data_IF_674312987194
#
_entry.id   IF_674312987194
#
_cell.length_a   1.000
_cell.length_b   1.000
_cell.length_c   1.000
_cell.angle_alpha   90.00
_cell.angle_beta   90.00
_cell.angle_gamma   90.00
#
_symmetry.space_group_name_H-M   'P 1'
#
loop_
_entity.id
_entity.type
_entity.pdbx_description
1 polymer ?
#
# COMPACT_ATOMS: atom_id res chain seq x y z
N UNK A 1 -44.96 14.21 -14.42
CA UNK A 1 -43.96 14.37 -14.63
C UNK A 1 -43.04 15.39 -13.89
N UNK A 2 -42.77 14.84 -12.60
CA UNK A 2 -41.78 15.98 -11.96
C UNK A 2 -40.41 15.60 -11.97
N UNK A 3 -40.05 16.49 -12.78
CA UNK A 3 -38.07 17.04 -12.79
C UNK A 3 -38.25 16.73 -11.16
N UNK A 4 -37.49 15.99 -11.02
CA UNK A 4 -36.54 15.09 -9.41
C UNK A 4 -35.72 16.11 -10.07
N UNK A 5 -35.32 17.34 -9.24
CA UNK A 5 -33.87 18.19 -9.15
C UNK A 5 -32.85 17.38 -8.18
N UNK A 6 -32.27 16.32 -9.03
CA UNK A 6 -30.90 15.63 -8.70
C UNK A 6 -30.31 16.62 -8.22
N UNK A 7 -30.10 17.64 -7.16
CA UNK A 7 -28.83 18.03 -6.93
C UNK A 7 -27.65 17.07 -6.65
N UNK A 8 -27.22 17.01 -7.19
CA UNK A 8 -25.67 15.91 -7.18
C UNK A 8 -24.92 16.77 -5.95
N UNK A 9 -24.30 16.12 -5.60
CA UNK A 9 -23.22 16.23 -4.41
C UNK A 9 -22.27 16.41 -4.83
N UNK A 10 -22.23 17.82 -4.78
CA UNK A 10 -21.17 18.39 -5.64
C UNK A 10 -19.47 18.19 -4.27
N UNK A 11 -19.84 18.46 -3.04
CA UNK A 11 -18.57 17.98 -2.05
C UNK A 11 -19.03 17.32 -1.17
N UNK A 12 -17.95 16.01 -0.45
CA UNK A 12 -18.40 15.66 0.67
C UNK A 12 -17.55 16.26 2.22
N UNK A 13 -18.08 16.38 2.78
CA UNK A 13 -17.33 15.93 4.58
C UNK A 13 -17.08 15.24 4.79
N UNK A 14 -15.32 14.81 5.39
CA UNK A 14 -15.54 13.63 5.98
C UNK A 14 -14.85 13.78 7.26
N UNK A 15 -15.40 12.97 7.59
CA UNK A 15 -15.80 13.21 9.68
C UNK A 15 -14.66 12.81 10.21
N UNK A 16 -13.36 13.02 10.11
CA UNK A 16 -12.06 13.02 11.27
C UNK A 16 -11.46 12.13 11.86
N UNK A 17 -11.07 11.81 12.25
CA UNK A 17 -10.35 10.52 13.65
C UNK A 17 -11.12 11.25 14.91
N UNK A 18 -11.21 12.11 15.39
CA UNK A 18 -11.61 12.28 16.55
C UNK A 18 -12.31 14.03 16.85
N UNK A 19 -13.03 14.73 17.84
CA UNK A 19 -13.27 15.89 17.98
C UNK A 19 -12.62 16.76 19.18
N UNK A 20 -11.82 15.88 19.95
CA UNK A 20 -10.75 16.35 20.69
C UNK A 20 -9.65 17.17 20.32
N UNK A 21 -10.12 18.54 20.58
CA UNK A 21 -8.64 19.36 20.39
C UNK A 21 -7.01 19.15 20.02
N UNK A 22 -7.16 18.98 21.45
CA UNK A 22 -5.90 18.31 21.71
C UNK A 22 -4.76 17.20 21.72
N UNK A 23 -6.12 16.38 21.37
CA UNK A 23 -5.83 14.68 20.50
C UNK A 23 -5.74 14.87 19.01
N UNK A 24 -6.48 16.03 18.41
CA UNK A 24 -5.68 16.67 16.85
C UNK A 24 -4.97 17.24 16.86
N UNK A 25 -4.19 17.84 17.85
CA UNK A 25 -2.49 18.35 17.44
C UNK A 25 -1.97 16.98 17.58
N UNK A 26 -2.17 16.20 18.63
CA UNK A 26 -1.22 15.40 19.00
C UNK A 26 -1.21 14.01 17.60
N UNK A 27 -2.31 13.88 17.03
CA UNK A 27 -2.50 12.96 15.98
C UNK A 27 -1.83 13.29 14.60
N UNK A 28 -2.05 14.89 14.75
CA UNK A 28 -1.21 15.73 13.74
C UNK A 28 0.31 15.72 13.62
N UNK A 29 0.83 15.96 14.48
CA UNK A 29 2.15 15.22 14.70
C UNK A 29 2.82 14.09 14.62
N UNK A 30 2.06 13.14 15.00
CA UNK A 30 2.33 11.76 15.20
C UNK A 30 2.38 11.52 13.77
N UNK A 31 1.03 11.56 12.67
CA UNK A 31 0.75 11.22 10.82
C UNK A 31 2.04 11.93 10.64
N UNK A 32 2.05 13.48 10.28
CA UNK A 32 2.74 14.08 10.21
C UNK A 32 4.68 13.04 10.24
N UNK A 33 4.96 13.00 11.20
CA UNK A 33 6.33 11.92 11.18
C UNK A 33 6.21 10.97 11.19
N UNK A 34 5.13 9.97 10.96
CA UNK A 34 4.86 8.75 10.48
C UNK A 34 4.59 9.16 8.41
N UNK A 35 4.73 10.30 7.94
CA UNK A 35 4.03 10.60 6.71
C UNK A 35 5.45 11.23 6.31
N UNK A 36 6.23 11.90 6.85
CA UNK A 36 7.45 12.15 6.74
C UNK A 36 8.61 11.11 6.63
N UNK A 37 8.58 10.38 7.69
CA UNK A 37 9.04 9.15 7.25
C UNK A 37 9.30 8.13 6.16
N UNK A 38 7.57 7.83 5.99
CA UNK A 38 7.56 7.18 4.74
C UNK A 38 7.70 7.51 3.07
N UNK A 39 7.74 8.90 3.39
CA UNK A 39 7.73 9.70 2.34
C UNK A 39 9.28 9.63 1.84
N UNK A 40 10.82 9.79 3.10
CA UNK A 40 12.42 9.89 2.78
C UNK A 40 12.25 8.51 2.71
N UNK A 41 11.80 7.68 3.86
CA UNK A 41 12.26 6.06 3.42
C UNK A 41 12.23 5.39 2.14
N UNK A 42 10.64 5.52 1.80
CA UNK A 42 10.16 4.61 0.12
C UNK A 42 11.27 5.53 -0.61
N UNK A 43 11.10 7.00 -0.88
CA UNK A 43 11.87 7.81 -2.18
C UNK A 43 13.48 7.71 -1.99
N UNK A 44 14.16 7.32 -0.66
CA UNK A 44 15.62 6.60 -0.83
C UNK A 44 15.28 5.08 -1.28
N UNK A 45 14.85 4.24 -1.13
CA UNK A 45 15.08 2.84 -1.73
C UNK A 45 14.91 3.13 -3.40
N UNK A 46 13.75 3.85 -3.71
CA UNK A 46 13.67 3.85 -4.83
C UNK A 46 14.96 4.28 -5.60
N UNK A 47 15.19 5.93 -4.81
CA UNK A 47 16.81 6.07 -5.75
C UNK A 47 18.16 5.32 -5.58
N UNK A 48 18.19 4.43 -4.39
CA UNK A 48 18.97 3.83 -4.31
C UNK A 48 19.41 2.20 -5.54
N UNK A 49 17.90 1.76 -5.08
CA UNK A 49 17.50 0.86 -6.54
C UNK A 49 17.26 1.41 -7.88
N UNK A 50 17.56 2.58 -8.38
CA UNK A 50 17.54 3.24 -9.89
C UNK A 50 19.36 2.89 -9.86
N UNK A 51 19.80 3.87 -8.83
CA UNK A 51 21.05 4.32 -9.01
C UNK A 51 22.51 3.40 -8.83
N UNK A 52 22.02 2.47 -8.27
CA UNK A 52 22.75 1.18 -7.62
C UNK A 52 22.90 0.14 -8.14
N UNK A 53 23.83 -0.14 -9.48
CA UNK A 53 23.63 -1.61 -10.34
C UNK A 53 23.80 -2.75 -9.78
N UNK A 54 24.29 -2.94 -8.10
CA UNK A 54 24.60 -4.14 -7.69
C UNK A 54 23.34 -4.72 -6.99
N UNK A 55 22.28 -3.64 -7.51
CA UNK A 55 20.80 -3.75 -6.69
C UNK A 55 19.73 -4.04 -8.18
N UNK A 56 20.33 -4.28 -8.98
CA UNK A 56 19.68 -4.77 -10.40
C UNK A 56 19.19 -6.34 -10.76
N UNK A 57 18.82 -6.61 -9.49
CA UNK A 57 18.41 -7.89 -9.29
C UNK A 57 16.41 -8.05 -9.48
N UNK A 58 15.77 -9.07 -9.80
CA UNK A 58 14.50 -9.42 -10.03
C UNK A 58 13.68 -9.02 -8.34
N UNK A 59 14.62 -9.06 -7.46
CA UNK A 59 13.97 -9.21 -5.63
C UNK A 59 13.80 -7.71 -5.70
N UNK A 60 14.97 -6.97 -5.91
CA UNK A 60 15.17 -5.40 -5.67
C UNK A 60 14.18 -4.50 -6.84
N UNK A 61 14.10 -5.27 -8.15
CA UNK A 61 13.38 -4.03 -9.16
C UNK A 61 11.56 -4.61 -8.23
N UNK A 62 11.27 -5.36 -7.67
CA UNK A 62 9.79 -5.92 -7.26
C UNK A 62 10.04 -4.73 -5.77
N UNK A 63 11.15 -4.53 -4.89
CA UNK A 63 10.80 -3.56 -3.82
C UNK A 63 10.67 -2.57 -4.20
N UNK A 64 11.77 -1.62 -5.29
CA UNK A 64 11.63 -0.27 -5.84
C UNK A 64 9.91 -0.23 -6.81
N UNK A 65 9.26 -1.12 -6.86
CA UNK A 65 8.11 -1.23 -7.23
C UNK A 65 7.45 -0.81 -6.21
N UNK A 66 7.67 -1.42 -4.95
CA UNK A 66 6.51 -1.42 -4.18
C UNK A 66 6.80 -0.39 -2.93
N UNK A 67 8.06 0.18 -2.86
CA UNK A 67 8.39 1.84 -2.18
C UNK A 67 7.80 3.07 -3.12
N UNK A 68 7.93 2.86 -4.29
CA UNK A 68 7.41 3.63 -5.51
C UNK A 68 5.54 3.60 -4.93
N UNK A 69 4.82 2.18 -4.66
CA UNK A 69 3.72 2.17 -4.69
C UNK A 69 3.44 3.05 -3.14
N UNK A 70 4.49 2.56 -2.18
CA UNK A 70 3.47 3.05 -0.75
C UNK A 70 3.95 4.59 -0.50
N UNK A 71 5.34 5.30 -1.52
CA UNK A 71 5.35 6.58 -1.50
C UNK A 71 3.86 7.35 -1.75
N UNK A 72 3.27 7.17 -3.16
CA UNK A 72 2.16 7.46 -3.99
C UNK A 72 0.77 6.81 -2.67
N UNK A 73 0.62 5.76 -1.85
CA UNK A 73 -0.46 5.47 -1.18
C UNK A 73 -0.18 6.47 -0.10
N UNK A 74 0.42 6.21 0.56
CA UNK A 74 0.45 7.84 1.83
C UNK A 74 0.36 9.12 1.18
N UNK A 75 1.07 9.34 0.21
CA UNK A 75 0.72 10.12 -0.47
C UNK A 75 -1.24 11.01 -1.18
N UNK A 76 -1.92 9.62 -1.27
CA UNK A 76 -3.14 9.37 -1.67
C UNK A 76 -4.24 9.91 -0.69
N UNK A 77 -3.58 9.54 0.90
CA UNK A 77 -4.74 10.02 2.04
C UNK A 77 -4.25 10.91 2.89
N UNK A 78 -3.18 10.86 3.57
CA UNK A 78 -2.20 11.55 4.38
C UNK A 78 -1.99 13.12 4.70
N UNK A 79 -2.31 13.56 3.26
CA UNK A 79 -2.03 14.99 3.42
C UNK A 79 -3.45 15.84 3.40
N UNK A 80 -4.58 14.87 2.87
CA UNK A 80 -5.88 15.32 3.52
C UNK A 80 -6.56 15.14 5.12
N UNK A 81 -5.95 14.13 5.58
CA UNK A 81 -6.32 13.54 6.98
C UNK A 81 -5.37 14.80 7.91
N UNK A 82 -4.18 15.05 7.33
CA UNK A 82 -4.13 16.01 8.01
C UNK A 82 -4.46 17.17 8.17
N UNK A 83 -4.94 17.76 6.66
CA UNK A 83 -5.29 19.40 6.68
C UNK A 83 -6.84 18.81 7.28
N UNK A 84 -7.72 17.92 7.77
CA UNK A 84 -8.64 17.99 8.18
C UNK A 84 -8.54 18.03 9.91
N UNK A 85 -7.25 17.84 10.10
CA UNK A 85 -6.61 17.28 11.75
C UNK A 85 -6.31 18.80 12.20
N UNK A 86 -5.63 19.88 11.23
CA UNK A 86 -5.13 21.41 11.58
C UNK A 86 -6.21 22.19 10.93
N UNK A 87 -6.86 22.30 10.20
CA UNK A 87 -7.57 23.75 9.80
C UNK A 87 -8.98 23.37 10.04
N UNK A 88 -9.86 21.88 10.64
CA UNK A 88 -10.97 21.67 10.14
C UNK A 88 -11.46 21.56 8.65
N UNK A 89 -10.71 21.60 8.11
CA UNK A 89 -11.55 21.42 6.87
C UNK A 89 -11.08 19.89 5.99
N UNK A 90 -12.61 19.49 6.78
CA UNK A 90 -13.40 18.43 6.06
C UNK A 90 -13.93 18.52 4.70
N UNK A 91 -14.20 19.33 4.07
CA UNK A 91 -14.55 19.22 2.67
C UNK A 91 -13.35 18.68 1.53
N UNK A 92 -14.18 17.89 1.03
CA UNK A 92 -13.48 17.19 -0.25
C UNK A 92 -14.53 17.46 -1.92
N UNK A 93 -14.01 18.20 -3.11
CA UNK A 93 -14.97 17.70 -4.05
C UNK A 93 -15.25 16.66 -4.49
N UNK A 94 -16.43 16.24 -5.15
CA UNK A 94 -16.67 14.86 -5.58
C UNK A 94 -15.81 14.47 -6.66
N UNK A 95 -15.18 14.73 -7.60
CA UNK A 95 -14.06 14.30 -8.07
C UNK A 95 -13.08 14.10 -7.31
N UNK A 96 -12.29 14.76 -5.98
CA UNK A 96 -11.31 14.76 -5.55
C UNK A 96 -11.96 13.19 -4.68
N UNK A 97 -12.72 13.15 -4.32
CA UNK A 97 -13.42 11.81 -3.61
C UNK A 97 -12.94 10.66 -4.37
N UNK A 98 -13.58 10.67 -5.43
CA UNK A 98 -13.74 9.47 -6.02
C UNK A 98 -12.43 9.25 -7.48
N UNK A 99 -11.31 10.22 -7.24
CA UNK A 99 -10.24 10.19 -7.61
C UNK A 99 -9.36 9.73 -6.24
N UNK A 100 -9.31 10.17 -5.16
CA UNK A 100 -8.79 9.59 -4.23
C UNK A 100 -9.18 8.13 -3.72
N UNK A 101 -10.64 7.70 -3.99
CA UNK A 101 -11.03 6.01 -3.80
C UNK A 101 -10.44 5.02 -5.06
N UNK A 102 -10.23 5.87 -6.48
CA UNK A 102 -9.43 5.34 -7.24
C UNK A 102 -7.94 5.05 -7.01
N UNK A 103 -7.29 5.75 -6.51
CA UNK A 103 -5.75 5.51 -6.01
C UNK A 103 -5.45 4.59 -5.43
N UNK A 104 -6.40 4.66 -3.95
CA UNK A 104 -6.36 3.72 -2.76
C UNK A 104 -6.44 2.75 -3.45
N UNK A 105 -7.52 2.34 -4.12
CA UNK A 105 -7.98 0.46 -4.56
C UNK A 105 -6.99 0.48 -5.69
N UNK A 106 -6.26 1.26 -6.31
CA UNK A 106 -5.44 0.78 -7.56
C UNK A 106 -3.69 0.44 -6.72
N UNK A 107 -3.15 1.36 -5.80
CA UNK A 107 -2.27 1.50 -5.22
C UNK A 107 -1.96 -0.32 -4.49
N UNK A 108 -3.77 -0.12 -3.34
CA UNK A 108 -3.47 -1.20 -2.71
C UNK A 108 -3.72 -2.55 -3.36
N UNK A 109 -3.95 -3.00 -4.42
CA UNK A 109 -4.73 -4.14 -4.96
C UNK A 109 -3.46 -4.58 -5.89
N UNK A 110 -2.38 -3.48 -6.40
CA UNK A 110 -1.19 -3.76 -7.12
C UNK A 110 -0.68 -4.13 -5.93
N UNK A 111 -0.12 -3.68 -4.93
CA UNK A 111 0.68 -4.45 -3.79
C UNK A 111 0.20 -5.79 -3.87
N UNK A 112 -0.64 -6.43 -3.10
CA UNK A 112 -1.25 -7.30 -2.88
C UNK A 112 -0.90 -8.43 -4.51
N UNK A 113 -0.92 -7.70 -5.82
CA UNK A 113 0.00 -8.66 -6.75
C UNK A 113 1.82 -8.50 -6.86
N UNK A 114 2.24 -7.42 -6.28
CA UNK A 114 3.38 -7.46 -6.00
C UNK A 114 3.91 -8.33 -4.99
N UNK A 115 3.37 -8.35 -4.20
CA UNK A 115 3.50 -9.38 -2.93
C UNK A 115 3.65 -10.91 -2.81
N UNK A 116 2.53 -11.25 -4.37
CA UNK A 116 2.33 -12.29 -4.34
C UNK A 116 3.67 -12.71 -5.63
N UNK A 117 3.83 -11.63 -6.86
CA UNK A 117 4.85 -11.98 -7.72
C UNK A 117 6.50 -11.90 -6.36
N UNK A 118 6.69 -11.77 -5.94
CA UNK A 118 8.12 -11.56 -4.96
C UNK A 118 7.97 -12.90 -4.00
N UNK A 119 7.02 -13.18 -3.65
CA UNK A 119 6.80 -14.37 -3.53
C UNK A 119 7.13 -15.60 -4.33
N UNK A 120 7.04 -15.70 -5.70
CA UNK A 120 7.20 -16.31 -6.53
C UNK A 120 8.58 -16.42 -6.80
N UNK A 121 9.31 -15.36 -6.85
CA UNK A 121 10.74 -14.98 -6.74
C UNK A 121 11.40 -15.64 -5.87
N UNK A 122 11.11 -15.57 -4.61
CA UNK A 122 11.50 -16.17 -3.69
C UNK A 122 11.65 -17.71 -3.67
N UNK A 123 10.41 -18.55 -4.16
CA UNK A 123 10.64 -19.82 -4.55
C UNK A 123 11.22 -20.22 -5.65
N UNK A 124 11.43 -19.78 -6.31
CA UNK A 124 12.62 -20.09 -8.05
C UNK A 124 13.58 -19.29 -7.11
N UNK A 125 14.22 -18.70 -6.53
CA UNK A 125 15.44 -18.63 -6.23
C UNK A 125 16.03 -19.75 -4.90
N UNK A 126 15.02 -20.11 -4.14
CA UNK A 126 15.34 -21.13 -2.93
C UNK A 126 15.78 -22.64 -3.48
N UNK A 127 13.86 -22.73 -4.17
CA UNK A 127 13.97 -24.76 -4.97
C UNK A 127 14.55 -24.60 -5.90
N UNK A 128 14.53 -23.38 -6.73
CA UNK A 128 15.36 -23.81 -8.65
C UNK A 128 16.46 -23.03 -8.28
N UNK A 129 17.53 -22.85 -7.97
CA UNK A 129 18.67 -22.14 -8.11
C UNK A 129 19.20 -22.24 -9.24
N UNK A 130 19.49 -23.05 -9.80
CA UNK A 130 20.34 -23.24 -11.05
C UNK A 130 19.29 -22.68 -12.26
N UNK A 131 18.26 -22.90 -12.13
CA UNK A 131 17.27 -22.13 -13.62
C UNK A 131 16.55 -21.07 -13.01
N UNK A 132 17.06 -20.07 -11.85
CA UNK A 132 16.73 -18.93 -11.96
C UNK A 132 16.84 -17.74 -12.53
N UNK A 133 17.62 -17.59 -13.23
CA UNK A 133 18.06 -16.89 -14.42
C UNK A 133 17.20 -16.83 -15.82
N UNK A 134 16.87 -18.21 -15.92
CA UNK A 134 15.77 -18.86 -17.35
C UNK A 134 14.01 -18.32 -16.47
N UNK A 135 13.94 -18.56 -15.07
CA UNK A 135 12.38 -18.41 -14.99
C UNK A 135 12.10 -17.08 -14.03
N UNK A 136 12.95 -16.01 -13.68
CA UNK A 136 13.23 -14.53 -13.28
C UNK A 136 14.15 -14.34 -13.88
N UNK A 137 13.89 -14.14 -15.69
CA UNK A 137 14.87 -13.31 -16.37
C UNK A 137 14.17 -12.22 -16.68
N UNK A 138 15.08 -10.78 -16.98
CA UNK A 138 14.84 -9.47 -17.22
C UNK A 138 13.46 -9.58 -17.52
N UNK A 139 13.23 -10.09 -18.61
CA UNK A 139 11.35 -9.93 -19.49
C UNK A 139 10.34 -10.33 -18.72
N UNK A 140 11.06 -11.40 -18.14
CA UNK A 140 9.59 -12.20 -17.24
C UNK A 140 9.28 -11.48 -15.86
N UNK A 141 10.17 -10.77 -14.94
CA UNK A 141 10.01 -10.07 -13.88
C UNK A 141 9.70 -8.34 -14.36
N UNK A 142 9.84 -8.05 -15.42
CA UNK A 142 9.16 -6.71 -15.97
C UNK A 142 7.90 -7.32 -15.99
N UNK A 143 7.61 -8.29 -17.18
CA UNK A 143 5.99 -8.91 -17.07
C UNK A 143 4.95 -9.10 -15.99
N UNK A 144 5.74 -9.52 -15.07
CA UNK A 144 4.78 -9.77 -13.53
C UNK A 144 4.95 -8.50 -12.91
N UNK A 145 5.63 -7.56 -12.97
CA UNK A 145 5.22 -6.13 -12.46
C UNK A 145 4.17 -5.09 -13.27
N UNK A 146 4.33 -5.65 -14.39
CA UNK A 146 3.37 -4.86 -15.35
C UNK A 146 1.53 -5.40 -15.55
N UNK A 147 2.06 -6.61 -15.53
CA UNK A 147 0.68 -7.34 -15.00
C UNK A 147 0.30 -6.42 -13.92
N UNK A 148 1.13 -7.17 -12.67
CA UNK A 148 0.20 -6.19 -11.23
C UNK A 148 0.01 -5.33 -11.45
N UNK A 149 0.30 -4.03 -11.90
CA UNK A 149 0.01 -2.61 -12.34
C UNK A 149 -1.58 -2.39 -13.20
N UNK A 150 -1.44 -3.61 -14.12
CA UNK A 150 -2.50 -3.35 -14.80
C UNK A 150 -3.44 -4.17 -14.50
N UNK A 151 -3.67 -5.37 -13.58
CA UNK A 151 -4.39 -5.49 -12.91
C UNK A 151 -4.88 -5.16 -11.66
N UNK A 152 -4.19 -4.66 -10.67
CA UNK A 152 -4.81 -3.10 -10.21
C UNK A 152 -5.18 -1.90 -10.65
N UNK A 153 -5.10 -1.16 -11.65
CA UNK A 153 -5.76 -0.31 -12.70
C UNK A 153 -7.24 -1.19 -12.47
N UNK A 154 -7.49 -2.01 -13.30
CA UNK A 154 -8.41 -2.38 -13.97
C UNK A 154 -9.36 -2.63 -12.86
N UNK A 155 -9.15 -3.38 -11.89
CA UNK A 155 -9.69 -3.75 -10.07
C UNK A 155 -10.14 -2.46 -10.10
N UNK A 156 -9.54 -1.41 -9.83
CA UNK A 156 -9.84 -0.10 -8.92
C UNK A 156 -10.82 0.66 -10.11
N UNK A 157 -10.42 0.63 -11.55
CA UNK A 157 -11.56 1.28 -12.51
C UNK A 157 -12.91 0.56 -12.48
N UNK A 158 -12.95 -0.35 -12.20
CA UNK A 158 -14.07 -1.03 -11.83
C UNK A 158 -14.95 0.01 -10.66
N UNK A 159 -14.57 -0.49 -9.95
CA UNK A 159 -14.52 -0.18 -8.68
C UNK A 159 -15.06 1.70 -8.44
N UNK A 160 -14.47 2.16 -9.57
CA UNK A 160 -14.48 3.82 -9.11
C UNK A 160 -15.84 3.88 -10.32
N UNK A 161 -16.22 2.94 -11.61
CA UNK A 161 -17.09 3.51 -12.17
C UNK A 161 -18.39 2.99 -11.35
N UNK A 162 -18.41 2.11 -10.84
CA UNK A 162 -19.45 1.50 -10.01
C UNK A 162 -20.33 2.74 -8.96
N UNK A 163 -19.10 3.23 -8.28
CA UNK A 163 -19.00 3.97 -7.04
C UNK A 163 -19.87 5.53 -7.95
N UNK A 164 -19.11 6.20 -8.79
CA UNK A 164 -19.18 7.14 -9.34
C UNK A 164 -20.43 7.50 -10.05
N UNK A 165 -20.78 6.15 -10.12
CA UNK A 165 -22.90 6.67 -10.67
C UNK A 165 -23.65 6.64 -9.73
N UNK A 166 -23.14 6.19 -8.52
CA UNK A 166 -24.67 6.51 -7.37
C UNK A 166 -24.92 7.54 -7.39
N UNK A 167 -26.38 7.66 -6.64
CA UNK A 167 -27.23 8.67 -6.71
C UNK A 167 -26.93 9.21 -5.11
N UNK A 168 -26.28 10.40 -4.32
CA UNK A 168 -26.02 10.47 -3.46
C UNK A 168 -27.41 11.68 -2.36
N UNK A 169 -27.96 11.97 -2.88
CA UNK A 169 -29.02 12.57 -2.08
C UNK A 169 -29.50 13.58 -1.46
N UNK A 170 -28.22 14.33 -1.72
CA UNK A 170 -27.58 15.29 -0.41
C UNK A 170 -27.24 15.12 0.74
N UNK A 171 -26.93 13.04 0.98
CA UNK A 171 -25.96 13.10 1.79
C UNK A 171 -24.77 12.96 1.60
N UNK A 172 -23.97 14.03 1.75
CA UNK A 172 -22.57 14.14 1.85
C UNK A 172 -21.81 13.95 3.44
N UNK A 173 -21.90 13.70 4.37
CA UNK A 173 -21.21 13.23 5.55
C UNK A 173 -20.63 11.69 5.30
N UNK A 174 -19.16 11.64 5.44
CA UNK A 174 -18.57 10.14 4.70
C UNK A 174 -18.15 10.12 6.18
N UNK A 175 -18.52 9.28 6.92
CA UNK A 175 -18.18 8.61 8.48
C UNK A 175 -16.48 8.35 8.16
N UNK A 176 -15.79 8.67 7.83
CA UNK A 176 -14.52 8.12 7.21
C UNK A 176 -13.24 9.25 7.71
N UNK A 177 -12.08 9.08 7.43
CA UNK A 177 -10.92 10.03 7.39
C UNK A 177 -10.54 10.31 5.87
N UNK A 178 -11.35 8.94 5.12
CA UNK A 178 -10.68 9.38 3.27
C UNK A 178 -12.03 8.68 2.99
N UNK A 179 -12.05 8.63 1.13
CA UNK A 179 -13.17 8.27 0.40
C UNK A 179 -12.66 6.73 0.23
N UNK A 180 -13.65 6.05 0.96
CA UNK A 180 -13.51 4.38 0.83
C UNK A 180 -14.82 4.21 0.17
N UNK A 181 -15.19 3.05 -0.17
CA UNK A 181 -16.16 2.51 -1.15
C UNK A 181 -17.62 2.14 0.16
N UNK A 182 -17.29 1.40 0.88
CA UNK A 182 -17.87 0.90 2.01
C UNK A 182 -18.74 2.68 3.07
N UNK A 183 -17.90 3.35 3.25
CA UNK A 183 -18.41 4.26 3.40
C UNK A 183 -19.42 5.07 2.23
N UNK A 184 -18.91 5.12 1.16
CA UNK A 184 -19.95 5.84 0.00
C UNK A 184 -21.24 4.99 -0.42
N UNK A 185 -20.94 3.55 -0.37
CA UNK A 185 -22.19 3.23 -0.45
C UNK A 185 -23.28 3.82 0.29
N UNK A 186 -23.00 3.31 1.61
CA UNK A 186 -24.30 3.83 2.56
C UNK A 186 -24.69 5.23 2.48
N UNK A 187 -23.87 6.42 1.76
CA UNK A 187 -25.00 7.44 1.20
C UNK A 187 -25.71 7.39 0.09
N UNK A 188 -25.32 6.05 -0.53
CA UNK A 188 -26.42 6.53 -1.77
C UNK A 188 -27.56 6.46 -1.31
N UNK A 189 -28.51 6.55 -1.71
CA UNK A 189 -30.00 6.77 -1.88
C UNK A 189 -30.38 5.58 -3.02
N UNK A 190 -30.05 4.66 -3.07
CA UNK A 190 -30.54 3.75 -4.28
C UNK A 190 -29.97 2.24 -3.33
N UNK A 191 -30.85 1.53 -3.79
CA UNK A 191 -30.39 -0.24 -3.54
C UNK A 191 -28.96 -0.47 -4.11
N UNK A 192 -28.09 -0.63 -3.14
CA UNK A 192 -26.91 -1.19 -3.30
C UNK A 192 -25.89 -2.25 -2.93
N UNK A 193 -27.27 -2.90 -3.19
CA UNK A 193 -26.85 -4.97 -3.10
C UNK A 193 -26.04 -5.61 -3.74
N UNK A 194 -26.08 -4.77 -5.29
CA UNK A 194 -26.03 -5.29 -6.33
C UNK A 194 -23.98 -4.78 -6.18
N UNK A 195 -23.63 -4.17 -5.82
CA UNK A 195 -22.63 -2.55 -5.79
C UNK A 195 -22.04 -3.69 -4.26
N UNK A 196 -22.70 -3.80 -3.36
CA UNK A 196 -22.03 -4.45 -2.41
C UNK A 196 -21.44 -5.85 -2.69
N UNK A 197 -21.75 -6.71 -3.40
CA UNK A 197 -21.91 -8.25 -3.80
C UNK A 197 -20.63 -8.13 -4.40
N UNK A 198 -20.78 -6.76 -5.88
CA UNK A 198 -19.61 -7.25 -6.36
C UNK A 198 -18.71 -6.50 -6.04
N UNK A 199 -18.04 -5.67 -4.88
CA UNK A 199 -17.34 -5.05 -4.65
C UNK A 199 -16.79 -6.66 -3.37
N UNK A 200 -17.52 -7.31 -2.91
CA UNK A 200 -17.00 -8.07 -2.30
C UNK A 200 -16.35 -9.24 -2.91
N UNK A 201 -17.07 -9.54 -3.79
CA UNK A 201 -16.63 -10.62 -5.20
C UNK A 201 -15.41 -10.57 -5.38
N UNK A 202 -15.28 -9.22 -6.31
CA UNK A 202 -14.04 -8.95 -6.91
C UNK A 202 -12.25 -8.71 -5.78
N UNK A 203 -12.92 -7.90 -4.79
CA UNK A 203 -12.14 -7.42 -3.68
C UNK A 203 -11.73 -8.86 -3.11
N UNK A 204 -12.29 -9.67 -2.81
CA UNK A 204 -12.24 -11.67 -2.16
C UNK A 204 -11.81 -12.14 -3.17
N UNK A 205 -12.12 -12.41 -4.62
CA UNK A 205 -11.50 -13.13 -5.34
C UNK A 205 -9.70 -12.76 -5.38
N UNK A 206 -9.38 -11.38 -5.48
CA UNK A 206 -8.24 -10.58 -6.09
C UNK A 206 -7.12 -10.91 -4.08
N UNK A 207 -7.79 -10.31 -3.39
CA UNK A 207 -7.17 -11.09 -1.97
C UNK A 207 -7.01 -12.04 -1.19
N UNK A 208 -7.91 -12.92 -1.75
CA UNK A 208 -7.48 -14.51 -0.86
C UNK A 208 -7.03 -15.54 -2.35
N UNK A 209 -7.57 -15.22 -3.73
CA UNK A 209 -6.00 -15.18 -4.86
C UNK A 209 -4.60 -14.98 -4.76
N UNK A 210 -4.15 -14.11 -4.07
CA UNK A 210 -3.21 -13.50 -4.36
C UNK A 210 -2.60 -14.23 -3.03
N UNK A 211 -3.48 -14.10 -1.66
CA UNK A 211 -3.23 -15.09 -0.86
C UNK A 211 -2.42 -16.36 -0.33
N UNK A 212 -3.47 -17.38 -1.22
CA UNK A 212 -3.57 -18.85 -1.56
C UNK A 212 -2.13 -18.94 -2.48
N UNK A 213 -1.89 -18.62 -3.30
CA UNK A 213 -0.60 -18.61 -4.15
C UNK A 213 0.88 -18.17 -3.01
N UNK A 214 0.35 -17.28 -2.39
CA UNK A 214 1.88 -16.57 -1.59
C UNK A 214 1.94 -17.55 -0.43
N UNK A 215 1.16 -18.46 0.25
CA UNK A 215 1.06 -19.77 0.89
C UNK A 215 1.45 -21.16 0.19
N UNK A 216 1.06 -21.30 -0.51
CA UNK A 216 1.29 -22.05 -1.81
C UNK A 216 2.82 -22.30 -1.95
N UNK A 217 3.49 -21.23 -2.29
CA UNK A 217 5.17 -20.52 -2.84
C UNK A 217 5.94 -20.76 -1.21
N UNK A 218 5.25 -20.57 -0.24
CA UNK A 218 5.81 -20.51 0.90
C UNK A 218 5.78 -22.09 1.63
N UNK A 219 4.84 -22.54 1.14
CA UNK A 219 4.76 -24.38 1.70
C UNK A 219 6.04 -24.85 1.02
N UNK A 220 6.12 -24.91 -0.20
CA UNK A 220 6.76 -25.23 -0.96
C UNK A 220 8.54 -24.92 -0.68
N UNK A 221 8.56 -23.45 0.13
CA UNK A 221 10.33 -23.57 0.54
C UNK A 221 10.13 -23.60 1.61
N UNK A 222 9.19 -24.01 2.82
CA UNK A 222 9.24 -24.77 4.06
C UNK A 222 9.88 -26.10 3.60
N UNK A 223 9.11 -26.73 3.32
CA UNK A 223 9.25 -28.06 2.43
C UNK A 223 11.03 -27.93 1.96
N UNK A 224 11.38 -27.60 0.71
CA UNK A 224 12.40 -27.49 0.81
C UNK A 224 13.86 -27.00 1.95
N UNK A 225 13.33 -26.31 2.72
CA UNK A 225 14.14 -25.89 3.71
C UNK A 225 14.62 -27.18 4.50
N UNK A 226 13.17 -27.93 4.90
CA UNK A 226 13.58 -29.46 5.80
C UNK A 226 14.78 -30.36 5.36
N UNK A 227 15.03 -30.28 3.84
CA UNK A 227 16.33 -31.12 3.27
C UNK A 227 17.67 -30.12 3.00
N UNK A 228 17.68 -29.09 3.61
CA UNK A 228 18.46 -28.59 3.39
C UNK A 228 20.17 -28.80 5.01
N UNK A 229 20.94 -29.96 4.30
CA UNK A 229 21.49 -30.32 5.60
C UNK A 229 22.51 -29.33 5.87
N UNK A 230 22.98 -28.01 5.35
CA UNK A 230 23.67 -27.08 5.89
C UNK A 230 22.90 -25.19 6.62
N UNK A 231 22.96 -26.00 7.93
CA UNK A 231 22.44 -24.62 8.77
C UNK A 231 22.32 -23.77 8.46
N UNK A 232 24.25 -23.16 8.22
CA UNK A 232 24.23 -21.69 7.42
C UNK A 232 23.77 -21.68 5.75
N UNK A 233 23.26 -22.58 5.19
CA UNK A 233 22.30 -22.13 3.98
C UNK A 233 20.79 -22.08 4.31
N UNK A 234 20.14 -22.80 5.24
CA UNK A 234 18.86 -22.88 5.77
C UNK A 234 19.01 -21.63 6.60
N UNK A 235 19.37 -20.74 7.26
CA UNK A 235 19.76 -19.55 8.15
C UNK A 235 19.77 -18.18 7.19
N UNK A 236 20.48 -18.27 5.63
CA UNK A 236 20.53 -17.88 4.50
C UNK A 236 19.32 -17.49 4.38
N UNK A 237 18.70 -18.48 3.69
CA UNK A 237 17.07 -18.64 2.91
C UNK A 237 16.39 -17.80 3.88
N UNK A 238 15.93 -18.29 4.84
CA UNK A 238 15.13 -17.90 6.28
C UNK A 238 15.46 -16.42 6.32
N UNK A 239 16.41 -15.59 6.90
CA UNK A 239 17.19 -14.47 6.82
C UNK A 239 16.79 -13.62 5.48
N UNK A 240 16.18 -14.13 4.07
CA UNK A 240 15.99 -13.61 3.07
C UNK A 240 14.65 -13.54 3.05
N UNK A 241 13.61 -14.99 3.28
CA UNK A 241 12.32 -14.65 3.24
C UNK A 241 11.84 -13.77 3.91
N UNK A 242 12.67 -13.64 5.31
CA UNK A 242 11.90 -12.97 6.75
C UNK A 242 11.46 -11.65 6.46
N UNK A 243 12.26 -10.73 5.89
CA UNK A 243 11.45 -9.16 5.05
C UNK A 243 10.31 -9.56 4.99
N UNK A 244 10.20 -10.22 3.76
CA UNK A 244 9.03 -10.31 2.63
C UNK A 244 7.78 -10.70 3.30
N UNK A 245 7.87 -11.81 4.21
CA UNK A 245 6.83 -12.71 5.12
C UNK A 245 6.40 -11.56 6.18
N UNK A 246 7.29 -10.29 6.56
CA UNK A 246 6.93 -9.71 7.50
C UNK A 246 5.91 -8.28 6.93
N UNK A 247 6.21 -8.36 6.16
CA UNK A 247 5.20 -7.37 4.98
C UNK A 247 4.24 -8.23 4.64
N UNK A 248 3.83 -8.89 4.16
CA UNK A 248 2.91 -9.72 3.77
C UNK A 248 1.92 -10.22 4.99
N UNK A 249 2.66 -10.20 5.70
CA UNK A 249 1.86 -10.26 7.33
C UNK A 249 1.36 -8.99 7.74
N UNK A 250 2.28 -8.08 7.66
CA UNK A 250 1.04 -6.53 7.84
C UNK A 250 0.20 -6.22 6.87
N UNK A 251 0.38 -6.60 5.38
CA UNK A 251 -0.25 -6.12 4.66
C UNK A 251 -2.05 -7.16 4.65
N UNK A 252 -1.67 -8.82 4.86
CA UNK A 252 -2.85 -9.51 4.77
C UNK A 252 -3.14 -9.70 6.87
N UNK A 253 -2.73 -9.45 6.99
CA UNK A 253 -3.37 -9.31 8.63
C UNK A 253 -4.12 -7.94 8.80
N UNK A 254 -3.71 -6.70 8.39
CA UNK A 254 -4.43 -5.83 8.20
C UNK A 254 -5.80 -5.81 7.33
N UNK A 255 -5.82 -6.25 6.50
CA UNK A 255 -6.78 -6.40 5.65
C UNK A 255 -7.67 -7.89 5.91
N UNK A 256 -7.37 -8.82 6.91
CA UNK A 256 -8.13 -9.57 7.13
C UNK A 256 -8.85 -8.93 8.53
N UNK A 257 -8.05 -8.63 9.20
CA UNK A 257 -8.89 -7.36 10.43
C UNK A 257 -9.80 -6.41 9.72
N UNK A 258 -9.98 -6.30 8.52
CA UNK A 258 -10.78 -5.54 8.01
C UNK A 258 -12.04 -5.74 7.79
N UNK A 259 -11.76 -7.22 6.32
CA UNK A 259 -13.17 -8.01 6.24
C UNK A 259 -13.95 -9.10 6.58
N UNK A 260 -12.88 -9.61 7.27
CA UNK A 260 -13.47 -11.24 8.32
C UNK A 260 -14.46 -10.94 9.41
N UNK A 261 -14.77 -9.39 9.83
CA UNK A 261 -15.12 -9.08 11.38
C UNK A 261 -16.34 -8.95 10.91
N UNK A 262 -17.47 -9.98 11.99
CA UNK A 262 -18.67 -9.55 11.88
C UNK A 262 -19.29 -7.89 12.31
N UNK A 263 -20.17 -7.82 11.91
CA UNK A 263 -20.91 -6.49 11.72
C UNK A 263 -21.21 -6.12 13.08
N UNK A 264 -20.59 -5.09 13.80
CA UNK A 264 -20.94 -4.93 14.93
C UNK A 264 -21.10 -3.70 15.08
N UNK A 265 -21.90 -2.95 16.07
CA UNK A 265 -22.03 -1.66 16.41
C UNK A 265 -20.93 -0.61 16.58
N UNK A 266 -19.47 -1.29 17.18
CA UNK A 266 -18.46 -0.61 16.84
C UNK A 266 -17.60 -0.60 15.68
N UNK A 267 -18.05 -0.84 14.69
CA UNK A 267 -17.14 -2.01 13.49
C UNK A 267 -16.92 -0.75 12.58
N UNK A 268 -17.47 0.35 12.76
CA UNK A 268 -16.70 2.31 12.39
C UNK A 268 -15.87 2.66 12.76
N UNK A 269 -15.67 2.61 14.34
CA UNK A 269 -14.52 2.81 14.70
C UNK A 269 -13.54 2.36 14.60
N UNK A 270 -13.51 0.66 14.80
CA UNK A 270 -12.40 -0.10 14.53
C UNK A 270 -11.79 -0.12 13.00
N UNK A 271 -13.17 0.44 11.70
CA UNK A 271 -12.49 0.59 10.75
C UNK A 271 -11.84 1.30 10.39
N UNK A 272 -12.07 2.46 11.42
CA UNK A 272 -10.75 3.53 11.40
C UNK A 272 -9.58 3.24 11.42
N UNK A 273 -9.66 2.64 12.50
CA UNK A 273 -7.99 2.12 13.40
C UNK A 273 -8.01 1.66 12.58
N UNK A 274 -8.16 0.52 12.00
CA UNK A 274 -7.64 -0.92 10.47
C UNK A 274 -6.87 0.47 9.34
N UNK A 275 -7.69 1.30 9.26
CA UNK A 275 -7.49 2.05 8.05
C UNK A 275 -6.08 2.94 8.47
N UNK A 276 -5.88 3.73 9.60
CA UNK A 276 -4.72 4.20 10.18
C UNK A 276 -3.45 3.34 10.29
N UNK A 277 -3.86 1.81 10.23
CA UNK A 277 -2.81 0.59 10.22
C UNK A 277 -2.24 0.72 8.59
N UNK A 278 -3.13 0.56 7.91
CA UNK A 278 -3.02 0.11 5.93
C UNK A 278 -2.70 1.29 5.87
N UNK A 279 -3.21 3.18 5.56
CA UNK A 279 -2.56 3.96 5.42
C UNK A 279 -1.31 4.59 5.57
N UNK A 280 -1.43 4.80 6.87
CA UNK A 280 -0.17 5.69 7.45
C UNK A 280 0.91 4.87 7.64
N UNK A 281 0.60 3.54 8.80
CA UNK A 281 1.36 2.78 9.25
C UNK A 281 2.34 1.87 8.66
N UNK A 282 1.68 0.79 7.91
CA UNK A 282 2.02 -0.46 6.95
C UNK A 282 3.12 0.66 5.96
N UNK A 283 2.91 1.87 5.20
CA UNK A 283 4.09 2.45 4.60
C UNK A 283 5.19 3.06 4.81
N UNK A 284 5.21 3.11 6.13
CA UNK A 284 5.96 3.70 7.31
C UNK A 284 6.92 2.92 7.59
N UNK A 285 6.33 1.28 7.86
CA UNK A 285 7.02 0.09 8.46
C UNK A 285 7.83 -0.52 7.43
N UNK A 286 7.34 -0.51 6.10
CA UNK A 286 7.74 -1.50 4.72
C UNK A 286 9.48 -1.07 4.73
N UNK A 287 9.55 0.47 4.54
CA UNK A 287 11.31 1.00 4.26
C UNK A 287 11.92 0.46 5.45
N UNK A 288 11.62 0.60 6.63
CA UNK A 288 12.48 0.42 7.86
C UNK A 288 12.95 -1.47 8.05
N UNK A 289 11.84 -2.30 7.14
CA UNK A 289 12.12 -3.55 7.58
C UNK A 289 13.13 -4.11 5.96
N UNK A 290 12.63 -3.50 5.30
CA UNK A 290 13.83 -3.58 4.56
C UNK A 290 15.00 -2.77 4.40
N UNK A 291 15.31 -1.85 4.72
CA UNK A 291 16.61 -1.21 5.16
C UNK A 291 17.13 -1.70 6.38
N UNK A 292 16.39 -2.12 7.67
CA UNK A 292 17.29 -2.72 8.66
C UNK A 292 17.61 -4.19 8.33
N UNK A 293 16.95 -5.00 7.88
CA UNK A 293 17.26 -6.58 6.97
C UNK A 293 18.08 -7.06 5.96
N UNK A 294 17.67 -6.33 4.64
CA UNK A 294 18.81 -6.10 3.76
C UNK A 294 19.72 -5.51 3.86
N UNK A 295 21.13 -6.31 4.09
CA UNK A 295 22.57 -5.55 4.03
C UNK A 295 22.93 -5.15 2.90
N UNK A 296 22.38 -5.08 1.64
CA UNK A 296 22.70 -4.60 0.35
C UNK A 296 22.13 -3.34 0.64
N UNK A 297 20.63 -2.94 0.83
CA UNK A 297 19.93 -1.90 0.60
C UNK A 297 20.91 -1.09 1.72
N UNK A 298 20.54 -1.73 3.20
CA UNK A 298 21.80 -0.64 4.23
C UNK A 298 23.07 -0.27 3.43
N UNK A 299 23.43 -1.40 2.69
CA UNK A 299 24.94 -0.38 2.32
C UNK A 299 24.81 0.64 1.38
N UNK A 300 23.43 0.23 0.13
CA UNK A 300 23.76 1.12 -1.26
C UNK A 300 23.09 2.54 -0.57
N UNK A 301 22.62 2.35 0.89
CA UNK A 301 21.97 3.47 1.29
C UNK A 301 23.24 4.40 2.17
N UNK A 302 24.31 3.88 2.69
CA UNK A 302 25.34 4.08 3.49
C UNK A 302 26.31 4.81 2.37
N UNK A 303 26.33 4.14 1.25
CA UNK A 303 27.31 4.39 0.33
C UNK A 303 26.94 5.83 -0.37
N UNK A 304 25.37 5.69 -0.95
CA UNK A 304 24.53 7.21 -1.52
C UNK A 304 24.95 8.35 -0.01
N UNK A 305 24.31 8.25 1.10
CA UNK A 305 24.70 9.27 2.32
C UNK A 305 26.13 9.62 2.19
N UNK A 306 27.71 8.52 2.05
CA UNK A 306 28.62 9.39 2.32
C UNK A 306 28.65 9.87 0.84
N UNK A 307 28.38 10.06 0.02
CA UNK A 307 28.76 10.57 -1.35
C UNK A 307 28.00 12.16 -1.67
N UNK A 308 26.40 12.18 -0.97
CA UNK A 308 25.62 13.48 -0.50
C UNK A 308 26.97 14.60 0.06
N UNK A 309 27.09 13.69 1.34
CA UNK A 309 28.00 14.33 2.77
C UNK A 309 29.31 14.84 1.72
N UNK A 310 30.44 14.36 1.13
CA UNK A 310 31.27 14.50 0.36
C UNK A 310 30.92 15.44 -0.65
N UNK A 311 30.17 15.45 -1.64
CA UNK A 311 29.85 16.52 -2.55
C UNK A 311 29.37 18.01 -2.06
N UNK A 312 28.84 17.73 -0.88
CA UNK A 312 28.25 19.20 0.15
C UNK A 312 29.11 19.79 0.85
N UNK A 313 30.35 18.92 1.30
CA UNK A 313 31.83 19.75 1.98
C UNK A 313 32.76 19.93 0.44
N UNK A 314 32.71 19.69 -0.36
CA UNK A 314 33.45 19.75 -1.56
C UNK A 314 32.78 21.24 -2.57
N UNK A 315 31.82 21.53 -2.24
CA UNK A 315 31.32 22.77 -2.55
C UNK A 315 31.84 24.24 -1.77
N UNK A 316 32.72 25.04 -2.89
CA UNK A 316 33.07 26.02 -1.92
C UNK A 316 32.11 27.34 -1.49
N UNK A 317 31.89 27.76 -0.41
CA UNK A 317 31.50 28.98 -0.04
C UNK A 317 31.82 30.26 -0.45
N UNK A 318 31.81 30.44 -2.41
CA UNK A 318 31.58 31.51 -2.73
C UNK A 318 30.69 32.89 -2.24
N UNK A 319 30.73 33.30 -1.38
CA UNK A 319 29.95 34.12 -1.22
C UNK A 319 30.93 35.16 -0.23
N UNK A 320 30.85 36.19 -1.41
CA UNK A 320 32.16 37.38 -1.24
C UNK A 320 31.06 38.61 -2.14
#
# INVERSE_FOLDING_TARGET
MEETNETSVKEFILLGLTSFHQLQIFLFIAFLMFYLFSFVGNLSIVVVVVADHGLHTPMYFFLGNLSFLDFFYATTTVPKMLSGLLIEDKKISFQACIAQLHFFHFLGSTEAMLLMSMSYDRYVAICNPLRYHVLMGRTVYIQLAFISWLIGFLYSLSHTILTSRLPFCNMNKVTHFYCDIKPLLKLACTDTHINESLVTIITGSVAVGTFILIVISYTFIAIHLQHIKSDQGRNKAISTCSSHLMVVLLYYGTAFCTYLRPATKDALEQDRMTAILFTVITPALNPMIYALRNKEVKRSLRKMFLVLKYRHSALPVSLS
#
